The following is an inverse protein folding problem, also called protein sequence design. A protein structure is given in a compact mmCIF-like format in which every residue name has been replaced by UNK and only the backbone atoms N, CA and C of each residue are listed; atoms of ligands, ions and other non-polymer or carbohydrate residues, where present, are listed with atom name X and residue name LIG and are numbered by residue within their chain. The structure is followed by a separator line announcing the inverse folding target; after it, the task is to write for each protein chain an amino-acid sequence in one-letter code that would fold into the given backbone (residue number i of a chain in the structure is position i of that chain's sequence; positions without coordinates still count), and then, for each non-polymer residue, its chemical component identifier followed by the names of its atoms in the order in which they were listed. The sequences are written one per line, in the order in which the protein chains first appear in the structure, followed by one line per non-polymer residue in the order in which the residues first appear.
data_IF_347663982187
#
_entry.id   IF_347663982187
#
_cell.length_a   1.000
_cell.length_b   1.000
_cell.length_c   1.000
_cell.angle_alpha   90.00
_cell.angle_beta   90.00
_cell.angle_gamma   90.00
#
_symmetry.space_group_name_H-M   'P 1'
#
loop_
_entity.id
_entity.type
_entity.pdbx_description
1 polymer ?
#
# COMPACT_ATOMS: atom_id res chain seq x y z
N UNK A 1 5.86 -46.98 -43.03
CA UNK A 1 6.03 -46.63 -41.43
C UNK A 1 4.51 -46.33 -41.11
N UNK A 2 3.98 -47.03 -39.96
CA UNK A 2 2.31 -47.22 -39.80
C UNK A 2 2.57 -46.73 -37.88
N UNK A 3 2.30 -45.31 -37.79
CA UNK A 3 2.30 -44.94 -36.74
C UNK A 3 1.38 -45.72 -35.50
N UNK A 4 1.91 -46.26 -34.97
CA UNK A 4 0.92 -47.01 -33.44
C UNK A 4 0.70 -45.61 -32.66
N UNK A 5 -0.48 -45.45 -32.96
CA UNK A 5 -1.10 -44.71 -31.68
C UNK A 5 -1.78 -45.57 -30.73
N UNK A 6 -0.71 -45.99 -29.58
CA UNK A 6 -1.63 -46.47 -28.40
C UNK A 6 -1.98 -45.58 -27.75
N UNK A 7 -3.31 -45.75 -27.47
CA UNK A 7 -4.35 -44.57 -26.40
C UNK A 7 -4.03 -44.95 -25.10
N UNK A 8 -3.53 -44.19 -24.31
CA UNK A 8 -3.03 -44.12 -22.81
C UNK A 8 -4.26 -45.39 -22.40
N UNK A 9 -4.32 -46.21 -21.97
CA UNK A 9 -4.92 -46.88 -20.94
C UNK A 9 -5.11 -46.30 -19.57
N UNK A 10 -5.12 -45.62 -19.30
CA UNK A 10 -5.62 -44.86 -17.86
C UNK A 10 -6.45 -45.90 -17.38
N UNK A 11 -5.78 -46.48 -16.49
CA UNK A 11 -6.46 -47.32 -15.54
C UNK A 11 -7.57 -46.46 -14.80
N UNK A 12 -8.74 -47.02 -14.43
CA UNK A 12 -9.35 -46.82 -13.95
C UNK A 12 -9.49 -45.84 -12.64
N UNK A 13 -8.84 -46.15 -11.41
CA UNK A 13 -7.82 -45.83 -10.62
C UNK A 13 -7.35 -44.66 -10.56
N UNK A 14 -6.66 -44.23 -11.75
CA UNK A 14 -6.10 -42.98 -11.99
C UNK A 14 -6.54 -41.56 -11.78
N UNK A 15 -7.90 -41.75 -13.05
CA UNK A 15 -9.36 -41.44 -13.45
C UNK A 15 -9.26 -41.05 -11.99
N UNK A 16 -10.20 -41.55 -11.15
CA UNK A 16 -10.54 -41.26 -10.00
C UNK A 16 -9.84 -40.78 -9.04
N UNK A 17 -8.29 -40.98 -9.24
CA UNK A 17 -7.56 -39.89 -7.99
C UNK A 17 -7.32 -38.58 -8.66
N UNK A 18 -7.29 -38.99 -10.41
CA UNK A 18 -7.03 -37.40 -10.56
C UNK A 18 -8.51 -36.32 -10.60
N UNK A 19 -9.60 -36.89 -10.24
CA UNK A 19 -11.21 -35.85 -10.19
C UNK A 19 -10.99 -35.70 -8.74
N UNK A 20 -10.36 -36.39 -7.77
CA UNK A 20 -10.30 -36.11 -6.25
C UNK A 20 -9.28 -34.98 -5.84
N UNK A 21 -8.65 -35.24 -6.96
CA UNK A 21 -7.22 -34.11 -6.29
C UNK A 21 -7.45 -32.88 -6.71
N UNK A 22 -8.42 -32.59 -8.29
CA UNK A 22 -9.31 -31.50 -9.03
C UNK A 22 -10.09 -30.98 -7.60
N UNK A 23 -10.79 -32.13 -6.89
CA UNK A 23 -12.06 -30.97 -6.24
C UNK A 23 -11.38 -30.25 -5.03
N UNK A 24 -10.22 -31.27 -4.57
CA UNK A 24 -9.79 -30.28 -3.34
C UNK A 24 -8.83 -29.58 -4.16
N UNK A 25 -8.48 -29.59 -4.86
CA UNK A 25 -7.44 -28.18 -6.05
C UNK A 25 -8.80 -26.63 -5.45
N UNK A 26 -9.92 -27.16 -6.27
CA UNK A 26 -10.95 -26.25 -6.04
C UNK A 26 -11.11 -25.72 -5.17
N UNK A 27 -11.55 -26.55 -3.90
CA UNK A 27 -12.17 -25.92 -2.95
C UNK A 27 -10.94 -25.12 -2.13
N UNK A 28 -9.86 -25.58 -2.11
CA UNK A 28 -8.53 -25.09 -1.36
C UNK A 28 -8.58 -23.32 -2.35
N UNK A 29 -8.09 -23.64 -3.10
CA UNK A 29 -8.40 -22.24 -4.41
C UNK A 29 -9.90 -21.26 -3.51
N UNK A 30 -10.66 -21.77 -3.54
CA UNK A 30 -11.86 -20.69 -3.03
C UNK A 30 -12.05 -20.57 -2.03
N UNK A 31 -11.25 -21.19 -0.69
CA UNK A 31 -11.04 -20.52 0.62
C UNK A 31 -10.22 -19.52 0.06
N UNK A 32 -8.96 -19.86 -0.29
CA UNK A 32 -7.65 -18.98 -0.65
C UNK A 32 -8.60 -17.51 -1.01
N UNK A 33 -9.17 -17.83 -2.04
CA UNK A 33 -9.97 -16.39 -3.07
C UNK A 33 -10.67 -15.99 -1.97
N UNK A 34 -11.93 -16.60 -1.24
CA UNK A 34 -13.03 -16.32 -0.26
C UNK A 34 -12.23 -15.27 0.91
N UNK A 35 -11.11 -15.79 1.53
CA UNK A 35 -11.02 -15.44 2.98
C UNK A 35 -10.12 -14.65 3.19
N UNK A 36 -9.00 -14.53 2.12
CA UNK A 36 -7.81 -13.33 2.12
C UNK A 36 -8.06 -12.08 1.11
N UNK A 37 -9.00 -12.24 0.98
CA UNK A 37 -9.41 -10.79 -0.18
C UNK A 37 -10.04 -9.70 0.59
N UNK A 38 -10.91 -10.41 2.07
CA UNK A 38 -11.42 -9.16 3.24
C UNK A 38 -10.70 -8.97 4.34
N UNK A 39 -9.81 -9.95 4.06
CA UNK A 39 -7.97 -9.54 5.35
C UNK A 39 -7.38 -8.86 5.24
N UNK A 40 -6.99 -8.81 3.80
CA UNK A 40 -5.77 -8.18 2.90
C UNK A 40 -6.68 -6.53 2.48
N UNK A 41 -7.62 -6.16 2.53
CA UNK A 41 -8.10 -5.28 2.77
C UNK A 41 -8.39 -4.47 3.57
N UNK A 42 -8.79 -5.10 4.83
CA UNK A 42 -9.10 -4.11 6.19
C UNK A 42 -7.82 -4.00 6.76
N UNK A 43 -6.42 -4.98 6.94
CA UNK A 43 -5.50 -4.23 6.71
C UNK A 43 -4.33 -3.31 6.20
N UNK A 44 -4.81 -3.37 5.16
CA UNK A 44 -4.40 -1.79 4.43
C UNK A 44 -5.14 -0.67 5.09
N UNK A 45 -6.34 -0.79 5.60
CA UNK A 45 -7.30 0.48 6.10
C UNK A 45 -7.31 0.44 7.69
N UNK A 46 -6.59 -0.66 8.57
CA UNK A 46 -6.28 -0.36 9.79
C UNK A 46 -4.78 -0.74 9.78
N UNK A 47 -4.07 0.29 9.78
CA UNK A 47 -3.11 0.50 11.17
C UNK A 47 -3.29 2.48 10.73
N UNK A 48 -4.09 2.84 11.80
CA UNK A 48 -4.53 4.56 11.85
C UNK A 48 -2.43 4.68 12.60
N UNK A 49 -1.80 5.40 11.59
CA UNK A 49 -0.38 5.50 11.57
C UNK A 49 0.02 5.70 13.26
N UNK A 50 0.80 4.80 13.30
CA UNK A 50 0.98 4.65 14.88
C UNK A 50 1.95 6.58 15.06
N UNK A 51 1.52 7.12 15.42
CA UNK A 51 1.80 8.64 15.48
C UNK A 51 3.36 8.48 15.51
N UNK A 52 4.07 7.45 16.52
CA UNK A 52 5.67 7.65 16.26
C UNK A 52 6.22 6.88 15.47
N UNK A 53 5.50 6.22 14.41
CA UNK A 53 6.01 5.54 13.41
C UNK A 53 5.89 6.64 12.42
N UNK A 54 4.38 7.29 12.18
CA UNK A 54 4.73 8.33 11.06
C UNK A 54 5.28 9.38 11.33
N UNK A 55 5.83 10.13 12.08
CA UNK A 55 7.04 11.15 12.78
C UNK A 55 8.12 10.52 12.39
N UNK A 56 8.71 9.21 12.61
CA UNK A 56 9.89 8.74 11.53
C UNK A 56 9.78 8.86 10.06
N UNK A 57 8.42 8.38 10.12
CA UNK A 57 8.47 8.12 8.05
C UNK A 57 8.71 9.66 7.36
N UNK A 58 8.09 10.79 8.77
CA UNK A 58 8.26 12.09 7.84
C UNK A 58 10.17 12.78 7.99
N UNK A 59 10.85 12.44 9.15
CA UNK A 59 11.94 12.55 9.68
C UNK A 59 12.60 11.90 8.60
N UNK A 60 12.57 10.84 8.50
CA UNK A 60 13.60 10.40 7.00
C UNK A 60 13.18 11.00 5.80
N UNK A 61 11.87 11.26 5.35
CA UNK A 61 11.61 12.00 4.31
C UNK A 61 11.85 13.68 4.50
N UNK A 62 12.16 14.03 5.24
CA UNK A 62 12.62 15.77 5.86
C UNK A 62 14.34 15.77 5.33
N UNK A 63 15.32 14.38 5.69
CA UNK A 63 16.24 14.31 5.67
C UNK A 63 16.58 14.15 3.54
N UNK A 64 15.87 13.69 3.29
CA UNK A 64 15.74 13.03 1.78
C UNK A 64 15.52 14.60 1.21
N UNK A 65 14.68 15.52 1.07
CA UNK A 65 13.98 16.29 0.91
C UNK A 65 15.14 17.76 1.14
N UNK A 66 16.12 17.55 1.87
CA UNK A 66 16.77 18.54 2.41
C UNK A 66 18.32 18.47 1.44
N UNK A 67 18.27 17.08 0.68
CA UNK A 67 19.33 16.77 -0.30
C UNK A 67 18.92 16.80 -1.79
N UNK A 68 17.73 17.39 -2.19
CA UNK A 68 17.40 18.28 -3.20
C UNK A 68 18.22 19.66 -3.24
N UNK A 69 18.61 20.13 -4.22
CA UNK A 69 19.39 21.31 -4.67
C UNK A 69 18.15 21.83 -5.32
N UNK A 70 17.50 21.69 -5.79
CA UNK A 70 16.06 22.46 -6.34
C UNK A 70 15.47 22.82 -5.79
N UNK A 71 14.53 23.95 -5.61
CA UNK A 71 13.17 24.46 -4.62
C UNK A 71 12.06 23.59 -5.44
N UNK A 72 12.11 23.39 -6.81
CA UNK A 72 11.00 22.26 -7.03
C UNK A 72 11.03 21.10 -6.88
N UNK A 73 11.92 20.50 -6.95
CA UNK A 73 12.41 18.88 -5.86
C UNK A 73 11.71 19.27 -4.39
N UNK A 74 12.33 20.07 -3.91
CA UNK A 74 12.30 20.18 -2.40
C UNK A 74 10.53 20.39 -2.01
N UNK A 75 9.94 21.01 -3.07
CA UNK A 75 8.63 21.23 -3.27
C UNK A 75 7.34 19.87 -3.35
N UNK A 76 7.74 18.98 -4.38
CA UNK A 76 7.26 18.24 -4.88
C UNK A 76 7.70 16.56 -4.27
N UNK A 77 8.43 16.79 -3.19
CA UNK A 77 9.50 16.07 -2.39
C UNK A 77 8.12 14.74 -1.69
N UNK A 78 8.63 13.62 -1.60
CA UNK A 78 7.89 12.73 -0.37
C UNK A 78 7.53 13.23 0.92
N UNK A 79 8.12 14.28 1.49
CA UNK A 79 7.77 15.21 2.67
C UNK A 79 6.29 15.97 2.14
N UNK A 80 6.50 16.57 1.11
CA UNK A 80 5.42 17.63 0.68
C UNK A 80 3.79 16.45 0.61
N UNK A 81 4.80 15.68 -0.01
CA UNK A 81 3.32 15.04 -0.54
C UNK A 81 2.53 14.13 0.64
N UNK A 82 3.41 13.71 1.81
CA UNK A 82 2.73 12.65 2.40
C UNK A 82 1.67 13.05 3.58
N UNK A 83 0.37 12.44 3.29
CA UNK A 83 -0.36 12.50 4.22
C UNK A 83 -0.42 11.23 5.21
N UNK A 84 -1.06 11.72 6.28
CA UNK A 84 -0.75 11.13 7.45
C UNK A 84 -2.30 10.63 8.22
N UNK A 85 -2.80 9.60 8.21
CA UNK A 85 -4.04 9.40 8.82
C UNK A 85 -3.35 9.31 10.27
N UNK A 86 -4.33 10.22 11.10
CA UNK A 86 -3.81 10.32 12.34
C UNK A 86 -5.73 9.94 13.07
N UNK A 87 -5.75 8.76 13.85
CA UNK A 87 -7.16 8.50 14.68
C UNK A 87 -7.13 9.37 16.23
N UNK A 88 -7.88 10.37 16.15
CA UNK A 88 -8.22 10.91 16.97
C UNK A 88 -9.25 11.11 18.34
N UNK A 89 -9.91 10.52 17.93
CA UNK A 89 -10.92 9.28 18.75
C UNK A 89 -10.94 8.73 19.06
N UNK A 90 -10.47 7.49 18.98
CA UNK A 90 -9.49 5.96 19.20
C UNK A 90 -10.71 5.10 18.67
N UNK A 91 -11.22 5.40 17.60
CA UNK A 91 -12.42 4.35 16.82
C UNK A 91 -11.65 3.30 16.12
N UNK A 92 -10.70 3.61 16.13
CA UNK A 92 -9.72 3.06 14.60
C UNK A 92 -9.60 3.11 13.17
N UNK A 93 -10.46 4.50 13.43
CA UNK A 93 -10.46 5.23 11.84
C UNK A 93 -9.62 6.73 12.12
N UNK A 94 -9.49 6.67 10.71
CA UNK A 94 -8.74 7.80 9.98
C UNK A 94 -9.85 9.18 10.11
N UNK A 95 -9.11 9.77 11.17
CA UNK A 95 -10.37 11.16 11.97
C UNK A 95 -10.03 11.92 10.64
N UNK A 96 -8.87 12.40 10.44
CA UNK A 96 -8.13 13.45 10.38
C UNK A 96 -6.75 13.34 9.25
N UNK A 97 -6.88 14.19 8.11
CA UNK A 97 -5.64 13.65 7.76
C UNK A 97 -4.63 15.14 7.95
N UNK A 98 -3.60 14.91 8.12
CA UNK A 98 -2.62 15.95 8.34
C UNK A 98 -1.49 15.21 7.14
N UNK A 99 -0.63 16.74 6.83
CA UNK A 99 0.72 16.53 6.22
C UNK A 99 1.91 16.24 7.49
N UNK A 100 3.01 16.11 6.83
CA UNK A 100 4.27 15.55 7.84
C UNK A 100 4.80 16.98 7.56
N UNK A 101 4.32 18.28 6.91
CA UNK A 101 4.48 19.92 7.32
C UNK A 101 3.85 20.16 8.26
N UNK A 102 2.53 19.32 8.36
CA UNK A 102 1.40 20.24 9.52
C UNK A 102 2.12 20.31 11.06
N UNK A 103 1.57 21.58 11.65
CA UNK A 103 1.90 22.16 12.76
C UNK A 103 1.59 21.05 14.04
N UNK A 104 0.97 20.00 13.33
CA UNK A 104 -0.50 19.16 14.68
C UNK A 104 0.95 17.95 14.51
N UNK A 105 1.57 17.38 13.66
CA UNK A 105 2.24 15.98 13.31
C UNK A 105 3.75 16.63 13.99
N UNK A 106 4.42 17.84 13.74
CA UNK A 106 5.84 18.43 13.86
C UNK A 106 6.81 17.89 13.85
N UNK A 107 7.37 17.24 13.00
CA UNK A 107 8.51 17.11 11.89
C UNK A 107 9.11 18.81 11.56
N UNK A 108 9.87 19.44 12.37
CA UNK A 108 10.43 20.72 11.91
C UNK A 108 11.50 20.23 10.42
N UNK A 109 11.11 20.41 9.04
CA UNK A 109 11.75 20.31 8.08
C UNK A 109 12.46 21.53 7.57
N UNK A 110 13.51 22.10 8.16
CA UNK A 110 14.32 23.74 7.93
C UNK A 110 14.25 23.66 6.68
N UNK A 111 13.98 24.62 5.62
CA UNK A 111 14.04 25.37 4.40
C UNK A 111 13.25 24.66 3.51
N UNK A 112 12.63 23.08 3.96
CA UNK A 112 11.78 22.50 2.77
C UNK A 112 9.86 22.90 3.58
N UNK A 113 9.85 22.75 4.59
CA UNK A 113 8.63 23.20 5.24
C UNK A 113 7.89 24.29 4.56
N UNK A 114 8.59 25.71 4.29
CA UNK A 114 7.94 26.73 3.79
C UNK A 114 7.62 26.48 3.00
N UNK A 115 8.35 25.73 1.68
CA UNK A 115 8.09 25.47 0.14
C UNK A 115 6.88 24.37 0.62
N UNK A 116 6.69 23.58 0.75
CA UNK A 116 5.39 22.57 1.23
C UNK A 116 4.01 23.46 1.21
N UNK A 117 4.10 24.60 1.71
CA UNK A 117 3.09 25.09 2.28
C UNK A 117 2.10 25.91 1.36
N UNK A 118 2.54 25.92 -0.52
CA UNK A 118 2.39 26.88 -1.00
C UNK A 118 1.25 26.44 -2.03
N UNK A 119 1.13 25.16 -1.61
CA UNK A 119 -0.34 24.50 -2.69
C UNK A 119 -1.68 24.66 -2.70
N UNK A 120 -1.56 25.86 -1.97
CA UNK A 120 -3.12 26.93 -2.54
C UNK A 120 -3.69 27.53 -3.24
N UNK A 121 -2.42 28.12 -3.97
CA UNK A 121 -2.31 29.39 -5.29
C UNK A 121 -1.43 29.18 -6.13
N UNK A 122 -1.63 27.95 -6.59
CA UNK A 122 -1.04 28.12 -8.25
C UNK A 122 -1.59 27.10 -9.53
N UNK A 123 -3.02 27.60 -9.06
CA UNK A 123 -4.25 27.14 -10.22
C UNK A 123 -4.62 28.25 -10.61
N UNK A 124 -4.29 29.61 -10.77
CA UNK A 124 -3.73 31.03 -11.08
C UNK A 124 -2.61 31.19 -12.10
N UNK A 125 -2.25 31.80 -13.09
CA UNK A 125 -2.20 31.95 -14.14
C UNK A 125 -0.55 30.82 -14.36
N UNK A 126 -0.48 30.13 -16.09
CA UNK A 126 -0.44 30.77 -17.00
C UNK A 126 -1.23 29.77 -17.83
#
# INVERSE_FOLDING_TARGET
MIKDKRGAELSMNVIIISILVILVLVVVATFFISGSSSLFSKIKEYSPSNLGASVQDCESKCQLAQTFDSDVAKRTSSYCKKEIKVDTNDDNRADQVHHCWSSEIGVECPDVQNKCNVDAYEDLET
#
